data_IF_898524270504
#
_entry.id   IF_898524270504
#
_cell.length_a   1.000
_cell.length_b   1.000
_cell.length_c   1.000
_cell.angle_alpha   90.00
_cell.angle_beta   90.00
_cell.angle_gamma   90.00
#
_symmetry.space_group_name_H-M   'P 1'
#
loop_
_entity.id
_entity.type
_entity.pdbx_description
1 polymer ?
#
# COMPACT_ATOMS: atom_id res chain seq x y z
N UNK A 1 42.32 -53.27 -18.34
CA UNK A 1 42.31 -52.34 -18.23
C UNK A 1 41.11 -51.49 -18.10
N UNK A 2 40.50 -50.78 -17.03
CA UNK A 2 39.32 -50.46 -16.94
C UNK A 2 39.19 -48.53 -17.22
N UNK A 3 38.04 -48.10 -17.72
CA UNK A 3 38.12 -46.59 -17.46
C UNK A 3 36.16 -46.27 -17.63
N UNK A 4 35.73 -47.12 -16.71
CA UNK A 4 34.55 -46.09 -16.10
C UNK A 4 33.74 -44.94 -16.81
N UNK A 5 32.70 -44.44 -16.40
CA UNK A 5 31.60 -44.34 -16.34
C UNK A 5 31.69 -43.37 -15.53
N UNK A 6 31.31 -41.87 -16.14
CA UNK A 6 31.39 -40.52 -14.80
C UNK A 6 29.96 -40.25 -14.98
N UNK A 7 29.70 -40.60 -13.22
CA UNK A 7 28.75 -39.67 -12.85
C UNK A 7 28.64 -38.58 -12.20
N UNK A 8 28.17 -37.91 -12.52
CA UNK A 8 27.84 -36.42 -12.48
C UNK A 8 27.08 -35.83 -10.74
N UNK A 9 27.73 -35.97 -9.65
CA UNK A 9 26.67 -35.59 -8.72
C UNK A 9 26.05 -34.41 -8.90
N UNK A 10 24.32 -34.52 -9.11
CA UNK A 10 23.80 -33.22 -8.65
C UNK A 10 24.00 -32.33 -7.00
N UNK A 11 24.79 -31.13 -6.96
CA UNK A 11 24.70 -31.03 -5.57
C UNK A 11 23.91 -29.97 -5.39
N UNK A 12 22.78 -30.39 -4.73
CA UNK A 12 21.46 -29.50 -4.16
C UNK A 12 22.22 -28.89 -2.94
N UNK A 13 22.72 -27.96 -2.68
CA UNK A 13 23.36 -27.40 -1.10
C UNK A 13 22.58 -26.10 -1.19
N UNK A 14 21.46 -26.02 -0.61
CA UNK A 14 20.26 -25.33 0.22
C UNK A 14 19.58 -26.16 1.52
N UNK A 15 20.38 -26.60 2.33
CA UNK A 15 19.61 -26.41 3.60
C UNK A 15 18.89 -25.58 4.14
N UNK A 16 17.31 -26.00 3.83
CA UNK A 16 16.57 -24.98 4.48
C UNK A 16 16.81 -24.76 5.80
N UNK A 17 16.63 -23.51 5.85
CA UNK A 17 16.67 -23.31 7.47
C UNK A 17 15.79 -23.56 7.93
N UNK A 18 15.25 -24.71 8.76
CA UNK A 18 13.96 -25.03 9.91
C UNK A 18 14.43 -23.98 11.07
N UNK A 19 14.05 -23.01 11.41
CA UNK A 19 14.03 -22.72 12.72
C UNK A 19 13.28 -20.64 12.42
N UNK A 20 13.39 -20.46 11.17
CA UNK A 20 11.99 -19.24 10.72
C UNK A 20 10.72 -19.04 11.16
N UNK A 21 10.78 -19.07 12.42
CA UNK A 21 9.62 -18.59 13.30
C UNK A 21 8.77 -17.79 12.17
N UNK A 22 7.72 -17.86 10.74
CA UNK A 22 6.89 -17.22 10.61
C UNK A 22 6.50 -16.06 11.46
N UNK A 23 7.02 -14.68 11.14
CA UNK A 23 6.85 -13.94 12.54
C UNK A 23 5.40 -13.67 12.98
N UNK A 24 4.48 -14.42 13.88
CA UNK A 24 3.34 -14.69 14.45
C UNK A 24 2.76 -13.15 14.24
N UNK A 25 1.74 -13.09 13.80
CA UNK A 25 1.22 -11.88 13.97
C UNK A 25 0.72 -11.67 15.34
N UNK A 26 1.04 -10.49 15.75
CA UNK A 26 1.15 -9.92 17.64
C UNK A 26 0.38 -9.42 17.47
N UNK A 27 -0.89 -9.56 17.85
CA UNK A 27 -2.04 -8.98 18.14
C UNK A 27 -1.68 -8.22 19.29
N UNK A 28 -1.48 -7.16 19.15
CA UNK A 28 -1.12 -5.94 20.00
C UNK A 28 -2.44 -5.24 20.35
N UNK A 29 -3.13 -5.12 21.54
CA UNK A 29 -4.25 -4.68 22.17
C UNK A 29 -3.90 -2.98 22.00
N UNK A 30 -3.76 -2.28 20.99
CA UNK A 30 -3.54 -0.84 20.98
C UNK A 30 -4.24 -0.38 19.89
N UNK A 31 -4.58 1.30 19.74
CA UNK A 31 -5.30 1.54 19.23
C UNK A 31 -4.74 1.81 17.34
N UNK A 32 -3.16 1.59 17.47
CA UNK A 32 -2.28 1.39 16.32
C UNK A 32 -2.83 0.06 15.76
N UNK A 33 -3.04 -0.94 16.03
CA UNK A 33 -3.16 -2.23 15.86
C UNK A 33 -4.63 -2.30 15.31
N UNK A 34 -5.68 -1.81 15.80
CA UNK A 34 -6.82 -1.96 15.75
C UNK A 34 -7.08 -1.17 13.66
N UNK A 35 -6.39 -0.69 13.65
CA UNK A 35 -6.28 0.40 12.39
C UNK A 35 -5.77 -0.33 11.37
N UNK A 36 -4.30 -1.07 11.62
CA UNK A 36 -4.19 -1.89 10.61
C UNK A 36 -4.98 -2.73 10.30
N UNK A 37 -5.90 -3.43 10.69
CA UNK A 37 -6.66 -3.92 9.92
C UNK A 37 -8.14 -3.94 9.17
N UNK A 38 -7.48 -2.20 8.99
CA UNK A 38 -8.24 -1.53 7.75
C UNK A 38 -8.17 -1.73 6.54
N UNK A 39 -8.74 -2.30 5.37
CA UNK A 39 -8.91 -2.47 3.95
C UNK A 39 -8.29 -1.43 3.12
N UNK A 40 -7.90 -0.12 4.21
CA UNK A 40 -7.81 0.88 3.00
C UNK A 40 -6.24 0.63 2.49
N UNK A 41 -5.20 0.02 2.63
CA UNK A 41 -4.04 -0.14 3.07
C UNK A 41 -3.88 -1.46 2.00
N UNK A 42 -5.03 -1.90 1.56
CA UNK A 42 -4.61 -3.14 0.70
C UNK A 42 -4.97 -2.47 -0.94
N UNK A 43 -3.34 -2.35 -1.30
CA UNK A 43 -3.16 -1.93 -2.94
C UNK A 43 -2.39 -3.07 -3.94
N UNK A 44 -4.00 -3.36 -4.37
CA UNK A 44 -4.03 -4.37 -5.57
C UNK A 44 -3.14 -4.73 -6.60
N UNK A 45 -2.81 -3.32 -6.77
CA UNK A 45 -1.63 -2.36 -8.05
C UNK A 45 -0.33 -2.23 -8.25
N UNK A 46 0.15 -2.27 -6.37
CA UNK A 46 1.65 -2.05 -6.34
C UNK A 46 2.82 -2.97 -7.02
N UNK A 47 2.69 -4.26 -7.42
CA UNK A 47 3.13 -4.90 -8.03
C UNK A 47 2.56 -5.27 -9.30
N UNK A 48 1.61 -5.02 -9.77
CA UNK A 48 1.34 -5.26 -11.23
C UNK A 48 1.23 -3.78 -12.38
N UNK A 49 1.14 -2.82 -11.45
CA UNK A 49 0.99 -1.42 -12.71
C UNK A 49 1.89 -0.46 -11.81
N UNK A 50 2.88 -0.12 -12.67
CA UNK A 50 3.84 0.92 -12.23
C UNK A 50 2.94 2.24 -11.77
N UNK A 51 2.43 3.15 -12.72
CA UNK A 51 1.56 4.00 -12.48
C UNK A 51 0.17 3.76 -12.81
N UNK A 52 -1.02 3.96 -11.91
CA UNK A 52 -2.80 3.35 -12.64
C UNK A 52 -3.20 5.24 -12.44
N UNK A 53 -3.59 5.67 -13.70
CA UNK A 53 -4.73 6.65 -14.46
C UNK A 53 -6.25 6.58 -14.43
N UNK A 54 -7.20 6.60 -13.96
CA UNK A 54 -8.30 6.62 -14.63
C UNK A 54 -8.38 8.02 -14.59
N UNK A 55 -8.57 9.00 -15.76
CA UNK A 55 -9.01 10.11 -16.34
C UNK A 55 -10.43 10.63 -15.82
N UNK A 56 -11.35 9.55 -16.22
CA UNK A 56 -12.66 9.72 -15.59
C UNK A 56 -12.99 10.00 -14.26
N UNK A 57 -12.35 9.12 -13.45
CA UNK A 57 -12.06 9.23 -12.13
C UNK A 57 -11.86 10.60 -11.57
N UNK A 58 -10.72 10.86 -12.45
CA UNK A 58 -9.76 12.02 -11.55
C UNK A 58 -10.32 13.49 -12.15
N UNK A 59 -11.67 13.41 -13.21
CA UNK A 59 -12.23 14.06 -13.53
C UNK A 59 -13.27 14.78 -12.59
N UNK A 60 -13.99 13.47 -12.17
CA UNK A 60 -15.12 13.56 -11.30
C UNK A 60 -15.04 14.07 -9.86
N UNK A 61 -13.55 13.37 -9.30
CA UNK A 61 -12.66 13.92 -7.68
C UNK A 61 -12.66 15.81 -8.41
N UNK A 62 -12.37 15.50 -9.20
CA UNK A 62 -11.45 17.14 -9.18
C UNK A 62 -13.38 18.16 -8.92
N UNK A 63 -14.67 18.02 -9.81
CA UNK A 63 -15.49 18.22 -9.99
C UNK A 63 -16.33 18.38 -8.30
N UNK A 64 -15.87 17.76 -7.99
CA UNK A 64 -16.42 17.54 -6.10
C UNK A 64 -15.63 17.97 -5.23
N UNK A 65 -14.86 19.23 -5.56
CA UNK A 65 -14.04 20.15 -4.80
C UNK A 65 -14.79 21.37 -4.59
N UNK A 66 -16.02 20.88 -4.15
CA UNK A 66 -16.94 22.15 -3.40
C UNK A 66 -17.63 21.90 -2.45
N UNK A 67 -18.04 22.79 -1.59
CA UNK A 67 -18.38 23.09 -0.43
C UNK A 67 -19.89 21.90 -0.25
N UNK A 68 -19.63 20.71 1.05
CA UNK A 68 -20.79 20.27 1.17
C UNK A 68 -20.68 18.96 0.39
N UNK A 69 -19.89 18.18 -0.15
CA UNK A 69 -19.69 17.27 -1.19
C UNK A 69 -18.42 16.32 -0.13
N UNK A 70 -18.05 17.07 0.70
CA UNK A 70 -16.86 16.32 1.91
C UNK A 70 -16.93 14.90 1.68
N UNK A 71 -17.80 14.29 1.88
CA UNK A 71 -18.41 12.85 1.92
C UNK A 71 -18.28 12.04 1.17
N UNK A 72 -18.58 12.82 -0.45
CA UNK A 72 -18.82 11.95 -1.34
C UNK A 72 -17.66 11.87 -2.13
N UNK A 73 -16.20 12.98 -1.82
CA UNK A 73 -15.13 13.23 -2.39
C UNK A 73 -14.64 12.50 -2.07
N UNK A 74 -14.39 12.00 -0.24
CA UNK A 74 -13.69 11.20 0.55
C UNK A 74 -13.60 10.00 -0.08
N UNK A 75 -15.05 9.21 -0.30
CA UNK A 75 -15.53 8.07 -0.60
C UNK A 75 -15.14 7.59 -2.39
N UNK A 76 -14.70 8.54 -2.69
CA UNK A 76 -14.31 8.56 -4.63
C UNK A 76 -13.05 8.34 -4.34
N UNK A 77 -11.86 9.92 -3.45
CA UNK A 77 -10.78 9.85 -3.64
C UNK A 77 -10.36 8.30 -2.90
N UNK A 78 -10.90 7.67 -1.79
CA UNK A 78 -10.44 6.96 -1.56
C UNK A 78 -10.34 5.54 -2.28
N UNK A 79 -11.53 5.61 -2.90
CA UNK A 79 -11.48 4.39 -3.98
C UNK A 79 -10.09 4.63 -4.99
N UNK A 80 -10.31 5.57 -5.87
CA UNK A 80 -8.78 5.77 -6.62
C UNK A 80 -7.58 5.99 -5.88
N UNK A 81 -7.53 5.97 -4.63
CA UNK A 81 -5.99 5.51 -3.99
C UNK A 81 -5.84 4.25 -3.73
N UNK A 82 -6.64 3.48 -3.18
CA UNK A 82 -6.91 1.91 -3.35
C UNK A 82 -6.24 1.40 -4.48
N UNK A 83 -6.59 2.07 -5.81
CA UNK A 83 -5.67 1.65 -6.97
C UNK A 83 -4.41 2.13 -7.28
N UNK A 84 -3.75 2.31 -6.54
CA UNK A 84 -2.47 3.16 -6.58
C UNK A 84 -1.45 1.98 -7.30
N UNK A 85 -0.33 2.32 -8.12
CA UNK A 85 0.27 1.72 -8.45
C UNK A 85 1.52 2.43 -7.56
N UNK A 86 2.90 2.03 -7.95
CA UNK A 86 3.91 1.79 -6.81
C UNK A 86 4.75 3.45 -7.20
N UNK A 87 4.83 3.84 -8.84
CA UNK A 87 4.63 5.27 -8.99
C UNK A 87 3.97 6.46 -8.04
N UNK A 88 2.67 6.35 -7.79
CA UNK A 88 1.58 7.22 -7.43
C UNK A 88 2.09 8.11 -6.16
N UNK A 89 2.69 6.92 -5.09
CA UNK A 89 2.86 6.88 -4.13
C UNK A 89 3.84 7.97 -4.18
N UNK A 90 4.81 8.46 -5.14
CA UNK A 90 5.97 9.38 -5.09
C UNK A 90 5.42 10.57 -5.84
N UNK A 91 4.88 10.66 -7.13
CA UNK A 91 3.92 11.55 -7.95
C UNK A 91 2.54 12.08 -7.40
N UNK A 92 1.46 11.54 -6.90
CA UNK A 92 0.79 12.22 -6.45
C UNK A 92 0.23 12.21 -4.41
N UNK A 93 1.48 12.61 -3.90
CA UNK A 93 1.46 12.62 -2.79
C UNK A 93 -0.05 13.56 -1.93
N UNK A 94 0.04 14.79 -2.61
CA UNK A 94 -0.98 15.36 -2.69
C UNK A 94 -2.52 14.70 -2.38
N UNK A 95 -2.74 13.82 -3.21
CA UNK A 95 -4.15 12.88 -3.21
C UNK A 95 -4.29 12.51 -2.08
N UNK A 96 -3.22 11.62 -1.49
CA UNK A 96 -2.87 10.72 0.14
C UNK A 96 -2.92 12.13 1.12
N UNK A 97 -2.61 13.21 0.80
CA UNK A 97 -2.37 14.20 1.91
C UNK A 97 -4.07 14.82 1.79
N UNK A 98 -4.65 14.90 0.88
CA UNK A 98 -6.08 15.44 0.95
C UNK A 98 -6.79 14.09 1.37
N UNK A 99 -6.93 12.66 1.14
CA UNK A 99 -7.53 11.78 1.79
C UNK A 99 -7.08 11.78 3.02
N UNK A 100 -5.95 11.92 3.57
CA UNK A 100 -5.83 12.00 4.98
C UNK A 100 -6.92 13.42 5.87
N UNK A 101 -7.07 14.52 5.14
CA UNK A 101 -7.65 15.52 5.47
C UNK A 101 -9.31 14.96 5.75
N UNK A 102 -9.80 14.69 4.80
CA UNK A 102 -11.08 14.10 4.84
C UNK A 102 -11.60 13.07 5.28
N UNK A 103 -10.83 12.32 6.18
CA UNK A 103 -10.52 10.90 6.32
C UNK A 103 -10.74 11.76 8.14
N UNK A 104 -9.89 12.68 8.84
CA UNK A 104 -10.22 13.16 9.79
C UNK A 104 -12.10 13.28 10.11
N UNK A 105 -12.57 13.45 9.08
CA UNK A 105 -14.36 13.91 9.64
C UNK A 105 -15.03 12.80 8.96
N UNK A 106 -14.61 12.17 8.02
CA UNK A 106 -15.42 10.95 7.22
C UNK A 106 -15.04 9.35 7.36
N UNK A 107 -13.64 9.18 7.49
CA UNK A 107 -12.60 7.83 7.93
C UNK A 107 -13.05 7.69 9.25
N UNK A 108 -13.00 6.25 9.03
CA UNK A 108 -13.17 5.30 10.78
C UNK A 108 -11.65 5.92 11.68
N UNK A 109 -11.88 6.14 12.78
CA UNK A 109 -10.73 6.54 13.78
C UNK A 109 -9.82 5.98 13.45
N UNK A 110 -8.53 6.87 13.49
CA UNK A 110 -6.93 6.54 13.09
C UNK A 110 -6.19 6.21 11.88
N UNK A 111 -7.53 6.53 10.53
CA UNK A 111 -7.71 6.24 9.28
C UNK A 111 -6.53 7.31 8.96
N UNK A 112 -6.76 9.09 9.40
CA UNK A 112 -5.81 10.00 8.66
C UNK A 112 -4.28 9.72 9.45
N UNK A 113 -4.34 8.99 10.69
CA UNK A 113 -2.92 9.43 10.78
C UNK A 113 -1.96 8.10 10.25
N UNK A 114 -3.08 7.23 10.23
CA UNK A 114 -1.96 6.30 9.05
C UNK A 114 -2.05 7.04 7.23
N UNK A 115 -2.50 7.22 6.85
CA UNK A 115 -2.61 8.34 5.81
C UNK A 115 -1.28 9.48 6.04
N UNK A 116 -1.01 9.90 6.80
CA UNK A 116 0.06 10.95 7.15
C UNK A 116 1.23 10.13 7.06
N UNK A 117 0.97 9.25 7.89
CA UNK A 117 2.41 8.60 8.07
C UNK A 117 2.50 7.94 6.37
N UNK A 118 1.72 7.52 5.75
CA UNK A 118 2.37 7.26 4.20
C UNK A 118 2.54 8.38 3.55
N UNK A 119 2.21 9.43 3.66
CA UNK A 119 2.58 10.87 3.19
C UNK A 119 3.81 10.97 3.55
N UNK A 120 3.94 11.07 4.74
CA UNK A 120 5.61 11.03 5.29
C UNK A 120 6.74 10.57 4.99
N UNK A 121 6.50 9.37 4.57
CA UNK A 121 7.29 7.86 4.60
C UNK A 121 7.99 8.21 2.58
N UNK A 122 6.77 9.25 1.86
CA UNK A 122 7.12 9.34 0.65
C UNK A 122 7.10 10.38 0.10
N UNK A 123 7.07 11.95 0.80
CA UNK A 123 7.36 12.82 0.63
C UNK A 123 9.27 13.17 0.72
N UNK A 124 9.33 11.86 1.31
CA UNK A 124 10.93 12.51 1.78
C UNK A 124 12.42 12.11 0.41
N UNK A 125 11.61 11.81 -0.52
CA UNK A 125 12.13 11.26 -1.67
C UNK A 125 13.32 12.15 -2.53
N UNK A 126 13.25 13.83 -2.05
CA UNK A 126 13.89 15.01 -3.17
C UNK A 126 14.53 15.51 -2.12
N UNK A 127 15.26 15.04 -1.31
CA UNK A 127 16.35 16.07 -0.76
C UNK A 127 17.97 15.28 -0.51
#
# INVERSE_FOLDING_TARGET
>A
MLILQGITPSVNAQKEKKGFKKGGVVKLNDSLTIYSQSDIFDFPNINKLPYYQNDAKLKKIREMDIPGQERQMYSELKEYVKNFGIENFSKNVAMIWRLAKLSETHGPSGESLLLYKLVLKHHQQGA
#
